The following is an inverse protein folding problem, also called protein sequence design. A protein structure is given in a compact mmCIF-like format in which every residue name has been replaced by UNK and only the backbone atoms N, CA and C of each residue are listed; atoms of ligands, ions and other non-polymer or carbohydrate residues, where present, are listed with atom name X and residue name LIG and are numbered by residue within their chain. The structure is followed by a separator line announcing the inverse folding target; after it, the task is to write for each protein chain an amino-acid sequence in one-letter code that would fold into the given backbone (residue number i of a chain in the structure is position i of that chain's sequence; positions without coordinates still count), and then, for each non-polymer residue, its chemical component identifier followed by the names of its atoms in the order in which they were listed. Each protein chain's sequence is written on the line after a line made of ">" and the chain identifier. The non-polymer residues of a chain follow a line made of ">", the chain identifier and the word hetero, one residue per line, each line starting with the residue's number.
data_IF_482476116381
#
_entry.id   IF_482476116381
#
_cell.length_a   1.000
_cell.length_b   1.000
_cell.length_c   1.000
_cell.angle_alpha   90.00
_cell.angle_beta   90.00
_cell.angle_gamma   90.00
#
_symmetry.space_group_name_H-M   'P 1'
#
loop_
_entity.id
_entity.type
_entity.pdbx_description
1 polymer ?
#
# COMPACT_ATOMS: atom_id res chain seq x y z
N UNK A 1 -63.45 -33.76 -46.46
CA UNK A 1 -62.10 -34.37 -45.64
C UNK A 1 -61.73 -33.27 -45.18
N UNK A 2 -61.48 -33.06 -43.70
CA UNK A 2 -60.96 -32.03 -42.79
C UNK A 2 -60.11 -32.50 -42.66
N UNK A 3 -58.92 -31.45 -43.09
CA UNK A 3 -57.65 -31.92 -42.55
C UNK A 3 -57.24 -31.72 -40.84
N UNK A 4 -56.88 -32.55 -40.15
CA UNK A 4 -56.75 -32.13 -38.81
C UNK A 4 -55.75 -30.90 -38.61
N UNK A 5 -55.48 -29.67 -38.50
CA UNK A 5 -54.71 -28.79 -38.26
C UNK A 5 -54.25 -29.07 -36.92
N UNK A 6 -55.02 -29.95 -35.94
CA UNK A 6 -54.14 -29.89 -34.65
C UNK A 6 -52.62 -30.11 -34.46
N UNK A 7 -52.38 -31.18 -35.27
CA UNK A 7 -50.75 -31.59 -35.31
C UNK A 7 -49.67 -30.18 -35.47
N UNK A 8 -49.88 -29.04 -36.24
CA UNK A 8 -49.54 -28.44 -36.50
C UNK A 8 -49.24 -27.19 -35.52
N UNK A 9 -50.52 -27.16 -34.62
CA UNK A 9 -50.81 -25.89 -33.39
C UNK A 9 -50.06 -26.73 -32.52
N UNK A 10 -50.21 -28.08 -31.85
CA UNK A 10 -49.04 -28.38 -30.82
C UNK A 10 -47.62 -28.16 -31.60
N UNK A 11 -47.19 -28.66 -32.13
CA UNK A 11 -45.79 -28.06 -32.60
C UNK A 11 -45.35 -26.95 -32.56
N UNK A 12 -46.33 -26.30 -33.59
CA UNK A 12 -45.98 -23.99 -32.69
C UNK A 12 -45.94 -24.41 -31.20
N UNK A 13 -47.18 -24.90 -30.83
CA UNK A 13 -46.63 -24.26 -28.94
C UNK A 13 -45.25 -24.78 -28.59
N UNK A 14 -44.99 -26.07 -29.04
CA UNK A 14 -43.65 -26.70 -28.21
C UNK A 14 -42.68 -25.98 -28.79
N UNK A 15 -42.99 -25.23 -30.26
CA UNK A 15 -41.24 -24.40 -30.67
C UNK A 15 -41.87 -22.90 -29.93
N UNK A 16 -42.63 -22.53 -29.35
CA UNK A 16 -42.72 -21.06 -29.06
C UNK A 16 -42.11 -21.27 -27.22
N UNK A 17 -42.28 -22.59 -27.02
CA UNK A 17 -41.54 -22.60 -25.21
C UNK A 17 -40.17 -22.81 -25.29
N UNK A 18 -39.28 -23.14 -26.71
CA UNK A 18 -38.08 -23.52 -26.93
C UNK A 18 -37.65 -22.28 -26.90
N UNK A 19 -38.35 -21.31 -27.55
CA UNK A 19 -37.71 -19.60 -27.58
C UNK A 19 -37.55 -18.90 -26.72
N UNK A 20 -38.22 -19.11 -25.36
CA UNK A 20 -37.88 -18.48 -23.99
C UNK A 20 -36.55 -18.32 -23.17
N UNK A 21 -35.29 -19.30 -23.65
CA UNK A 21 -34.14 -19.27 -22.91
C UNK A 21 -33.29 -18.24 -23.92
N UNK A 22 -33.41 -17.25 -24.26
CA UNK A 22 -32.77 -16.02 -25.04
C UNK A 22 -31.70 -15.37 -23.62
N UNK A 23 -30.76 -15.28 -23.82
CA UNK A 23 -29.47 -15.31 -23.05
C UNK A 23 -29.60 -13.44 -22.80
N UNK A 24 -30.56 -13.12 -22.03
CA UNK A 24 -30.37 -11.57 -21.25
C UNK A 24 -29.45 -11.64 -20.19
N UNK A 25 -28.05 -12.21 -20.16
CA UNK A 25 -27.21 -12.06 -19.71
C UNK A 25 -27.14 -10.42 -19.21
N UNK A 26 -27.77 -9.98 -18.39
CA UNK A 26 -26.87 -8.37 -18.37
C UNK A 26 -25.45 -8.46 -18.06
N UNK A 27 -24.49 -7.54 -18.76
CA UNK A 27 -23.18 -7.85 -18.50
C UNK A 27 -22.98 -6.95 -16.84
N UNK A 28 -21.81 -8.02 -16.54
CA UNK A 28 -22.24 -8.19 -14.51
C UNK A 28 -20.42 -8.07 -14.94
N UNK A 29 -20.34 -7.35 -13.42
CA UNK A 29 -18.80 -6.63 -13.09
C UNK A 29 -18.50 -8.13 -12.66
N UNK A 30 -16.91 -7.95 -12.77
CA UNK A 30 -16.48 -9.28 -12.20
C UNK A 30 -16.90 -9.45 -11.06
N UNK A 31 -16.82 -10.98 -10.38
CA UNK A 31 -17.07 -11.12 -8.83
C UNK A 31 -16.20 -10.62 -7.71
N UNK A 32 -14.67 -10.86 -8.34
CA UNK A 32 -13.73 -10.77 -7.09
C UNK A 32 -13.74 -9.30 -6.94
N UNK A 33 -14.70 -7.78 -7.80
CA UNK A 33 -14.47 -6.90 -7.23
C UNK A 33 -15.16 -6.89 -6.19
N UNK A 34 -16.34 -7.21 -5.72
CA UNK A 34 -17.18 -7.36 -4.91
C UNK A 34 -16.88 -8.52 -3.67
N UNK A 35 -16.39 -9.49 -3.82
CA UNK A 35 -15.56 -10.19 -3.09
C UNK A 35 -14.58 -9.29 -1.91
N UNK A 36 -13.55 -8.72 -3.10
CA UNK A 36 -12.09 -7.92 -2.44
C UNK A 36 -13.06 -6.51 -1.51
N UNK A 37 -14.01 -6.07 -1.96
CA UNK A 37 -14.71 -4.86 -1.10
C UNK A 37 -15.35 -5.79 0.60
N UNK A 38 -15.78 -7.10 0.09
CA UNK A 38 -15.98 -7.02 1.12
C UNK A 38 -15.54 -7.78 2.06
N UNK A 39 -14.10 -8.50 1.56
CA UNK A 39 -13.48 -8.89 2.47
C UNK A 39 -12.40 -7.47 2.69
N UNK A 40 -12.29 -6.58 2.44
CA UNK A 40 -11.76 -5.04 3.12
C UNK A 40 -12.56 -4.60 4.11
N UNK A 41 -13.73 -4.75 3.91
CA UNK A 41 -14.61 -4.68 4.85
C UNK A 41 -14.40 -5.63 6.25
N UNK A 42 -14.62 -6.74 6.34
CA UNK A 42 -14.64 -7.90 7.11
C UNK A 42 -13.52 -8.02 7.70
N UNK A 43 -12.61 -7.29 7.46
CA UNK A 43 -11.35 -7.44 7.63
C UNK A 43 -10.49 -6.17 8.64
N UNK A 44 -11.54 -4.98 8.40
CA UNK A 44 -11.65 -3.56 9.14
C UNK A 44 -10.14 -3.05 8.23
N UNK A 45 -10.13 -3.28 6.85
CA UNK A 45 -9.01 -2.76 6.36
C UNK A 45 -9.00 -1.49 6.52
N UNK A 46 -10.41 -0.55 6.57
CA UNK A 46 -10.40 0.98 6.63
C UNK A 46 -11.38 1.22 7.86
N UNK A 47 -10.79 2.06 8.76
CA UNK A 47 -11.35 2.71 9.56
C UNK A 47 -12.67 3.98 9.15
N UNK A 48 -13.80 3.68 9.56
CA UNK A 48 -14.65 4.87 8.61
C UNK A 48 -14.52 6.11 10.31
N UNK A 49 -14.64 7.36 9.40
CA UNK A 49 -14.65 8.25 10.38
C UNK A 49 -15.20 9.75 9.51
N UNK A 50 -15.32 10.96 9.76
CA UNK A 50 -15.55 12.12 9.36
C UNK A 50 -15.18 12.01 7.46
N UNK A 51 -14.06 11.26 7.68
CA UNK A 51 -13.01 11.83 6.73
C UNK A 51 -13.73 10.17 5.85
N UNK A 52 -13.99 9.34 5.96
CA UNK A 52 -14.08 7.99 5.16
C UNK A 52 -15.45 7.87 4.96
N UNK A 53 -16.09 8.40 4.69
CA UNK A 53 -17.75 7.77 4.73
C UNK A 53 -18.44 6.49 3.48
N UNK A 54 -19.02 5.76 4.41
CA UNK A 54 -19.67 4.52 3.14
C UNK A 54 -20.72 5.23 2.49
N UNK A 55 -21.07 5.17 1.29
CA UNK A 55 -22.35 5.49 0.33
C UNK A 55 -23.05 4.54 -0.21
N UNK A 56 -24.15 5.14 -0.57
CA UNK A 56 -24.74 3.89 -1.06
C UNK A 56 -23.91 3.39 -2.25
N UNK A 57 -24.37 2.03 -3.06
CA UNK A 57 -23.99 1.68 -4.07
C UNK A 57 -24.07 2.72 -5.01
N UNK A 58 -23.16 2.58 -6.27
CA UNK A 58 -23.04 2.58 -7.24
C UNK A 58 -24.02 2.02 -8.52
N UNK A 59 -24.42 2.24 -9.31
CA UNK A 59 -24.54 1.14 -10.50
C UNK A 59 -25.01 2.23 -11.11
N UNK A 60 -23.84 2.47 -11.95
CA UNK A 60 -23.13 3.57 -13.30
C UNK A 60 -23.72 2.64 -14.60
N UNK A 61 -23.36 3.27 -15.88
CA UNK A 61 -23.99 2.78 -16.99
C UNK A 61 -22.68 1.55 -16.94
N UNK A 62 -23.76 0.51 -18.00
CA UNK A 62 -23.22 -0.69 -18.22
C UNK A 62 -22.61 -1.29 -16.95
N UNK A 63 -21.30 -2.01 -16.57
CA UNK A 63 -21.11 -2.74 -15.63
C UNK A 63 -20.22 -1.46 -14.80
N UNK A 64 -19.93 -0.49 -15.44
CA UNK A 64 -19.67 0.45 -14.40
C UNK A 64 -20.11 0.20 -12.55
N UNK A 65 -19.38 0.86 -11.48
CA UNK A 65 -19.99 1.06 -10.13
C UNK A 65 -19.57 0.25 -9.08
N UNK A 66 -19.59 0.67 -8.01
CA UNK A 66 -19.32 -0.26 -6.74
C UNK A 66 -20.34 -0.50 -5.83
N UNK A 67 -20.03 -1.52 -4.85
CA UNK A 67 -20.71 -2.13 -4.29
C UNK A 67 -21.46 -1.37 -2.95
N UNK A 68 -20.10 -1.13 -2.29
CA UNK A 68 -19.70 -0.56 -0.72
C UNK A 68 -19.13 0.27 -1.07
N UNK A 69 -19.26 1.59 -1.80
CA UNK A 69 -18.42 2.95 -2.24
C UNK A 69 -18.26 4.43 -0.77
N UNK A 70 -16.84 4.35 -0.73
CA UNK A 70 -16.49 5.50 0.69
C UNK A 70 -16.14 6.21 -0.12
N UNK A 71 -16.70 7.79 0.36
CA UNK A 71 -16.51 8.97 0.50
C UNK A 71 -15.38 9.10 0.82
N UNK A 72 -14.23 9.64 0.48
CA UNK A 72 -12.92 9.82 1.05
C UNK A 72 -12.55 11.24 0.99
N UNK A 73 -12.46 11.97 1.95
CA UNK A 73 -12.03 13.45 1.97
C UNK A 73 -10.63 13.95 2.36
N UNK A 74 -10.17 12.68 3.39
CA UNK A 74 -8.90 12.84 3.61
C UNK A 74 -8.27 11.37 4.23
N UNK A 75 -7.37 11.43 4.60
CA UNK A 75 -6.24 10.03 4.85
C UNK A 75 -5.66 10.16 6.31
N UNK A 76 -5.25 8.61 6.58
CA UNK A 76 -4.33 8.93 7.79
C UNK A 76 -5.23 9.74 9.06
N UNK A 77 -6.87 9.38 9.19
CA UNK A 77 -7.75 9.96 10.08
C UNK A 77 -7.70 11.73 10.11
N UNK A 78 -7.17 11.68 9.01
CA UNK A 78 -7.58 13.88 8.65
C UNK A 78 -5.96 14.10 8.76
N UNK A 79 -5.25 13.48 8.96
CA UNK A 79 -3.54 14.26 8.81
C UNK A 79 -3.43 14.35 6.87
N UNK A 80 -3.95 13.93 6.64
CA UNK A 80 -3.59 14.19 4.96
C UNK A 80 -5.18 14.13 4.01
N UNK A 81 -5.23 15.68 3.71
CA UNK A 81 -6.55 15.88 2.80
C UNK A 81 -6.36 15.62 1.31
N UNK A 82 -7.51 15.55 0.26
CA UNK A 82 -7.68 15.05 -0.50
C UNK A 82 -7.77 16.74 -1.00
N UNK A 83 -7.64 17.03 -2.35
CA UNK A 83 -8.05 18.25 -3.01
C UNK A 83 -9.29 18.20 -3.67
N UNK A 84 -10.39 16.91 -3.15
CA UNK A 84 -11.61 16.82 -3.56
C UNK A 84 -11.89 15.76 -2.94
N UNK A 85 -13.34 15.32 -2.74
CA UNK A 85 -14.07 14.25 -1.99
C UNK A 85 -13.79 13.16 -3.30
N UNK A 86 -12.58 12.09 -3.01
CA UNK A 86 -12.51 11.03 -3.94
C UNK A 86 -14.16 9.81 -3.88
N UNK A 87 -14.23 9.13 -4.71
CA UNK A 87 -15.37 7.96 -4.40
C UNK A 87 -14.25 7.06 -5.01
N UNK A 88 -14.12 6.19 -3.60
CA UNK A 88 -13.01 4.77 -3.85
C UNK A 88 -13.68 3.73 -2.93
N UNK A 89 -13.29 2.27 -3.81
CA UNK A 89 -13.17 0.90 -3.20
C UNK A 89 -12.79 0.95 -1.40
N UNK A 90 -13.03 0.50 -0.88
CA UNK A 90 -12.51 -0.21 0.64
C UNK A 90 -10.85 -0.41 0.24
N UNK A 91 -10.73 -1.77 -0.39
CA UNK A 91 -9.30 -2.08 -1.16
C UNK A 91 -8.22 -0.70 -1.27
N UNK A 92 -8.78 0.22 -2.27
CA UNK A 92 -8.08 0.89 -3.04
C UNK A 92 -7.40 2.20 -1.98
N UNK A 93 -8.68 2.65 -0.91
CA UNK A 93 -8.54 3.72 0.22
C UNK A 93 -7.26 2.64 1.07
N UNK A 94 -7.68 1.35 1.70
CA UNK A 94 -6.71 0.98 2.36
C UNK A 94 -5.41 1.01 1.66
N UNK A 95 -5.31 0.75 0.77
CA UNK A 95 -3.47 0.76 0.03
C UNK A 95 -3.41 2.42 -0.78
N UNK A 96 -4.10 3.33 -0.29
CA UNK A 96 -3.77 4.54 -0.15
C UNK A 96 -3.15 4.41 1.26
N UNK A 97 -3.79 4.38 2.31
CA UNK A 97 -3.78 4.65 3.44
C UNK A 97 -2.03 4.04 4.03
N UNK A 98 -2.05 3.01 3.23
CA UNK A 98 -0.59 2.05 3.37
C UNK A 98 0.43 2.48 3.10
N UNK A 99 0.19 3.02 1.70
CA UNK A 99 1.31 3.79 0.60
C UNK A 99 1.74 5.01 1.38
N UNK A 100 0.75 5.85 1.71
CA UNK A 100 1.32 6.85 2.02
C UNK A 100 1.94 6.94 3.33
N UNK A 101 1.37 5.75 4.18
CA UNK A 101 2.57 6.06 5.99
C UNK A 101 3.36 5.35 5.52
N UNK A 102 3.97 4.52 4.70
CA UNK A 102 4.91 3.92 4.58
C UNK A 102 5.99 4.43 3.57
N UNK A 103 5.45 4.85 2.38
CA UNK A 103 6.41 5.40 1.31
C UNK A 103 6.05 7.28 1.46
N UNK A 104 5.02 7.74 1.49
CA UNK A 104 4.63 9.23 1.01
C UNK A 104 5.62 10.40 2.02
N UNK A 105 4.95 9.70 3.46
CA UNK A 105 5.36 10.34 4.31
C UNK A 105 6.74 10.27 4.98
N UNK A 106 7.25 9.01 5.12
CA UNK A 106 8.93 8.92 5.47
C UNK A 106 9.67 9.76 4.53
N UNK A 107 9.26 9.71 2.86
CA UNK A 107 10.07 9.83 1.94
C UNK A 107 9.88 11.99 1.80
N UNK A 108 9.10 12.40 2.23
CA UNK A 108 8.88 14.04 2.62
C UNK A 108 9.36 14.85 3.83
N UNK A 109 9.45 13.55 4.81
CA UNK A 109 9.98 14.02 5.91
C UNK A 109 11.67 13.93 5.84
N UNK A 110 12.02 13.11 5.23
CA UNK A 110 13.81 12.63 4.65
C UNK A 110 13.93 13.75 3.64
N UNK A 111 13.38 14.54 2.46
CA UNK A 111 13.95 15.37 1.65
C UNK A 111 13.78 16.83 2.41
N UNK A 112 12.07 16.71 2.88
CA UNK A 112 12.19 17.98 3.27
C UNK A 112 11.96 18.68 4.92
N UNK A 113 12.00 17.66 5.59
CA UNK A 113 11.71 17.71 7.05
C UNK A 113 10.14 18.33 7.24
N UNK A 114 9.23 17.85 6.50
CA UNK A 114 8.20 18.63 6.38
C UNK A 114 6.94 17.04 6.19
N UNK A 115 6.03 17.02 6.72
CA UNK A 115 5.23 16.18 6.19
C UNK A 115 4.01 16.35 5.24
N UNK A 116 3.55 15.62 4.47
CA UNK A 116 2.71 15.39 3.68
C UNK A 116 1.41 16.11 4.25
N UNK A 117 0.82 17.11 4.28
CA UNK A 117 -0.59 17.42 4.65
C UNK A 117 -1.99 17.58 3.64
N UNK A 118 -1.56 17.51 2.34
CA UNK A 118 -2.55 17.37 0.80
C UNK A 118 -2.43 16.40 -0.33
N UNK A 119 -2.90 16.01 -0.13
CA UNK A 119 -3.00 14.74 -2.16
C UNK A 119 -3.62 16.07 -3.22
N UNK A 120 -3.14 16.65 -4.04
CA UNK A 120 -3.50 16.75 -5.19
C UNK A 120 -4.32 16.05 -5.75
N UNK A 121 -5.71 15.20 -5.72
CA UNK A 121 -5.89 14.68 -6.75
C UNK A 121 -6.76 14.97 -8.33
N UNK A 122 -6.42 14.49 -9.32
CA UNK A 122 -7.34 14.44 -10.06
C UNK A 122 -8.49 13.60 -10.96
N UNK A 123 -8.73 12.42 -9.78
CA UNK A 123 -9.78 11.76 -10.17
C UNK A 123 -10.01 10.29 -9.05
N UNK A 124 -10.89 9.64 -8.70
CA UNK A 124 -11.13 8.19 -8.39
C UNK A 124 -12.43 8.03 -9.64
N UNK A 125 -13.13 7.43 -8.74
CA UNK A 125 -14.49 6.94 -9.44
C UNK A 125 -14.84 8.10 -11.13
N UNK A 126 -14.87 6.90 -12.37
CA UNK A 126 -14.77 7.72 -13.56
C UNK A 126 -15.50 6.80 -14.56
N UNK A 127 -16.94 6.59 -14.67
CA UNK A 127 -17.10 5.74 -15.59
C UNK A 127 -17.13 5.41 -17.51
N UNK A 128 -15.43 5.25 -17.20
CA UNK A 128 -14.79 5.61 -19.04
C UNK A 128 -13.83 4.19 -19.30
N UNK A 129 -13.53 3.78 -20.49
CA UNK A 129 -12.67 3.30 -21.30
C UNK A 129 -11.30 3.61 -20.95
N UNK A 130 -10.30 2.92 -21.07
CA UNK A 130 -9.00 3.71 -20.60
C UNK A 130 -9.01 4.14 -21.69
N UNK A 131 -7.71 5.47 -21.81
CA UNK A 131 -7.91 6.17 -22.49
C UNK A 131 -8.57 7.14 -23.10
N UNK A 132 -10.31 6.64 -22.66
CA UNK A 132 -11.43 7.36 -23.38
C UNK A 132 -11.34 6.40 -24.79
N UNK A 133 -10.72 5.76 -24.79
CA UNK A 133 -10.52 4.78 -26.37
C UNK A 133 -12.43 4.24 -26.08
N UNK A 134 -13.04 4.73 -27.18
CA UNK A 134 -14.70 4.26 -27.67
C UNK A 134 -14.78 2.75 -27.94
N UNK A 135 -15.21 1.84 -27.30
CA UNK A 135 -15.25 0.11 -27.79
C UNK A 135 -14.35 -0.04 -26.66
N UNK A 136 -13.14 0.17 -25.87
CA UNK A 136 -12.13 -0.54 -25.52
C UNK A 136 -12.38 -0.93 -23.62
N UNK A 137 -11.41 -1.86 -23.27
CA UNK A 137 -11.90 -2.05 -21.78
C UNK A 137 -12.01 -0.58 -20.86
N UNK A 138 -12.77 -0.66 -20.13
CA UNK A 138 -12.65 -0.32 -19.02
C UNK A 138 -11.97 -0.18 -18.29
N UNK A 139 -11.28 0.98 -17.75
CA UNK A 139 -10.72 1.79 -16.84
C UNK A 139 -10.91 1.39 -15.40
N UNK A 140 -9.66 0.90 -13.97
CA UNK A 140 -10.27 0.98 -13.21
C UNK A 140 -10.98 2.31 -12.32
N UNK A 141 -10.74 3.23 -12.94
CA UNK A 141 -11.65 4.48 -12.15
C UNK A 141 -13.20 4.10 -12.34
N UNK A 142 -13.40 3.22 -13.41
CA UNK A 142 -15.37 2.85 -13.43
C UNK A 142 -15.86 1.77 -12.56
N UNK A 143 -14.18 1.66 -11.61
CA UNK A 143 -15.30 0.65 -10.37
C UNK A 143 -14.19 1.51 -9.15
N UNK A 144 -13.89 2.80 -8.85
CA UNK A 144 -13.41 2.92 -7.84
C UNK A 144 -12.01 2.43 -7.52
N UNK A 145 -11.79 1.86 -8.10
CA UNK A 145 -10.17 1.14 -7.76
C UNK A 145 -9.27 1.39 -8.43
N UNK A 146 -8.89 2.70 -8.93
CA UNK A 146 -7.80 3.51 -9.00
C UNK A 146 -8.05 5.18 -9.02
N UNK A 147 -6.97 5.75 -8.62
CA UNK A 147 -6.76 7.40 -8.47
C UNK A 147 -5.83 7.94 -9.25
N UNK A 148 -5.91 8.96 -10.15
CA UNK A 148 -5.14 10.12 -10.24
C UNK A 148 -4.60 11.22 -9.45
N UNK A 149 -3.13 11.03 -9.17
CA UNK A 149 -2.36 11.88 -8.58
C UNK A 149 -1.30 13.01 -9.24
N UNK A 150 -1.69 14.26 -9.23
CA UNK A 150 -1.14 15.89 -9.58
C UNK A 150 -0.19 15.80 -8.87
N UNK A 151 -0.21 15.63 -7.68
CA UNK A 151 0.60 16.39 -6.63
C UNK A 151 0.62 16.44 -5.19
N UNK A 152 1.66 17.09 -4.44
CA UNK A 152 1.66 16.85 -3.25
C UNK A 152 1.72 18.37 -2.33
N UNK A 153 1.11 18.63 -1.65
CA UNK A 153 1.63 19.86 -0.93
C UNK A 153 2.06 19.22 0.64
N UNK A 154 3.28 20.02 0.87
CA UNK A 154 3.63 19.71 2.46
C UNK A 154 2.70 20.60 3.39
N UNK A 155 3.01 20.36 4.64
CA UNK A 155 2.83 21.52 6.36
C UNK A 155 3.20 22.80 6.09
N UNK A 156 4.82 22.80 5.42
CA UNK A 156 4.97 24.17 4.80
C UNK A 156 4.05 24.92 4.31
N UNK A 157 3.12 24.31 3.21
CA UNK A 157 2.64 24.72 2.03
C UNK A 157 3.50 25.18 1.19
N UNK A 158 4.54 24.45 1.04
CA UNK A 158 5.37 23.82 -0.57
C UNK A 158 4.35 22.95 -1.44
N UNK A 159 4.17 23.21 -2.42
CA UNK A 159 3.81 22.62 -3.66
C UNK A 159 4.77 21.44 -4.42
N UNK A 160 4.24 20.23 -4.71
CA UNK A 160 5.03 19.30 -5.04
C UNK A 160 4.40 18.92 -6.57
N UNK A 161 4.21 19.42 -8.04
CA UNK A 161 3.34 19.19 -8.62
C UNK A 161 4.45 18.16 -9.76
N UNK A 162 3.71 16.76 -10.15
CA UNK A 162 3.93 16.21 -10.85
C UNK A 162 4.86 16.92 -11.92
N UNK A 163 3.64 17.18 -13.34
CA UNK A 163 3.89 17.38 -14.01
C UNK A 163 4.84 18.67 -14.07
N UNK A 164 5.70 19.49 -13.22
CA UNK A 164 6.39 20.31 -13.11
C UNK A 164 7.55 19.66 -12.62
N UNK A 165 7.19 18.94 -10.97
CA UNK A 165 8.29 18.75 -10.37
C UNK A 165 9.50 16.96 -11.21
N UNK A 166 8.53 16.08 -12.03
CA UNK A 166 8.86 15.33 -12.53
C UNK A 166 10.55 15.53 -13.11
N UNK A 167 10.11 16.62 -13.99
CA UNK A 167 11.89 16.93 -14.66
C UNK A 167 12.19 18.33 -14.33
N UNK A 168 11.72 19.47 -14.03
CA UNK A 168 12.21 20.82 -13.85
C UNK A 168 12.20 20.94 -12.11
N UNK A 169 11.59 20.29 -11.67
CA UNK A 169 11.61 20.45 -9.81
C UNK A 169 13.32 20.54 -9.54
N UNK A 170 13.10 20.92 -8.38
CA UNK A 170 14.73 20.33 -7.93
C UNK A 170 15.14 19.13 -7.63
N UNK A 171 16.89 18.99 -7.38
CA UNK A 171 16.90 17.16 -6.84
C UNK A 171 16.19 17.21 -5.87
N UNK A 172 15.30 17.34 -4.92
CA UNK A 172 14.71 16.77 -3.81
C UNK A 172 13.42 16.76 -4.74
N UNK A 173 12.58 17.59 -5.20
CA UNK A 173 11.47 17.20 -5.52
C UNK A 173 11.24 16.44 -6.53
N UNK A 174 12.12 16.33 -7.64
CA UNK A 174 12.33 15.07 -8.60
C UNK A 174 12.53 13.69 -8.05
N UNK A 175 13.39 13.52 -6.96
CA UNK A 175 13.69 12.87 -6.19
C UNK A 175 12.46 12.02 -5.30
N UNK A 176 11.84 13.10 -4.87
CA UNK A 176 10.62 12.47 -4.10
C UNK A 176 9.64 12.26 -4.42
N UNK A 177 8.91 12.55 -5.91
CA UNK A 177 8.18 11.83 -6.52
C UNK A 177 8.81 10.59 -7.39
N UNK A 178 9.99 10.25 -7.61
CA UNK A 178 10.39 9.45 -8.41
C UNK A 178 10.49 8.40 -7.02
N UNK A 179 10.67 8.56 -6.06
CA UNK A 179 10.63 7.58 -4.71
C UNK A 179 8.98 7.11 -4.47
N UNK A 180 8.18 8.20 -4.39
CA UNK A 180 6.69 7.96 -4.12
C UNK A 180 5.90 7.12 -5.25
N UNK A 181 6.50 7.34 -6.52
CA UNK A 181 5.93 6.58 -7.34
C UNK A 181 6.90 5.02 -7.53
N UNK A 182 8.23 5.01 -7.00
CA UNK A 182 8.55 3.44 -7.05
C UNK A 182 8.08 2.59 -5.62
N UNK A 183 7.66 3.45 -4.44
CA UNK A 183 7.35 2.71 -3.75
C UNK A 183 6.07 2.47 -3.89
N UNK A 184 4.93 3.08 -4.45
CA UNK A 184 3.92 2.60 -5.10
C UNK A 184 3.54 1.30 -5.81
N UNK A 185 5.07 1.04 -6.24
CA UNK A 185 4.68 -0.21 -6.90
C UNK A 185 4.72 -1.61 -6.22
N UNK A 186 5.01 -1.35 -4.69
CA UNK A 186 5.01 -2.16 -4.26
C UNK A 186 3.43 -2.94 -3.27
N UNK A 187 2.71 -1.25 -3.06
CA UNK A 187 1.33 -1.37 -2.87
C UNK A 187 0.00 -1.09 -4.06
N UNK A 188 0.18 -1.09 -5.07
CA UNK A 188 -0.64 -1.41 -6.16
C UNK A 188 0.06 -2.06 -7.36
N UNK A 189 -1.07 -2.69 -8.14
CA UNK A 189 -0.28 -3.85 -9.14
C UNK A 189 -0.54 -2.81 -10.31
N UNK A 190 -1.18 -1.45 -10.41
CA UNK A 190 -0.50 -0.72 -12.21
C UNK A 190 0.01 0.55 -11.22
N UNK A 191 0.94 0.94 -11.50
CA UNK A 191 1.69 2.05 -11.35
C UNK A 191 2.32 3.18 -12.65
N UNK A 192 1.47 4.18 -12.77
CA UNK A 192 1.92 5.06 -14.34
C UNK A 192 2.37 6.10 -14.00
N UNK A 193 3.85 6.48 -14.47
CA UNK A 193 3.64 8.25 -14.03
C UNK A 193 4.54 8.43 -15.67
N UNK A 194 4.99 9.64 -15.26
CA UNK A 194 5.29 10.60 -16.26
C UNK A 194 6.52 10.07 -17.10
N UNK A 195 6.96 9.29 -18.55
CA UNK A 195 7.54 8.46 -19.00
C UNK A 195 7.03 7.03 -19.39
N UNK A 196 5.91 6.66 -18.70
CA UNK A 196 5.24 5.54 -19.11
C UNK A 196 4.79 5.60 -20.10
N UNK A 197 3.23 6.51 -20.50
CA UNK A 197 3.09 6.52 -22.53
C UNK A 197 2.43 8.16 -22.04
N UNK A 198 2.03 8.58 -23.00
CA UNK A 198 1.58 10.19 -23.43
C UNK A 198 0.29 10.58 -22.14
N UNK A 199 -0.53 9.70 -22.01
CA UNK A 199 -1.55 10.38 -20.65
C UNK A 199 -0.92 10.28 -19.43
N UNK A 200 -0.06 9.69 -18.96
CA UNK A 200 0.69 10.02 -17.84
C UNK A 200 1.96 11.06 -17.58
N UNK A 201 1.83 11.98 -18.14
CA UNK A 201 2.91 12.95 -18.28
C UNK A 201 2.65 13.86 -17.19
N UNK A 202 1.16 14.24 -16.70
CA UNK A 202 1.29 15.29 -15.72
C UNK A 202 0.85 14.42 -14.32
N UNK A 203 0.48 13.31 -13.94
CA UNK A 203 0.51 12.46 -12.47
C UNK A 203 1.09 10.78 -12.67
N UNK A 204 0.45 10.85 -11.07
CA UNK A 204 0.82 9.51 -11.19
C UNK A 204 -0.49 8.68 -11.27
N UNK A 205 -0.96 7.48 -11.81
CA UNK A 205 -2.17 7.03 -11.96
C UNK A 205 -1.35 5.77 -11.26
N UNK A 206 -2.68 5.13 -10.02
CA UNK A 206 -2.40 4.38 -9.67
C UNK A 206 -3.39 3.50 -9.33
N UNK A 207 -3.50 1.96 -9.89
CA UNK A 207 -5.07 1.29 -9.74
C UNK A 207 -4.36 -0.36 -8.78
N UNK A 208 -5.44 -0.90 -8.83
CA UNK A 208 -5.72 -2.56 -7.97
C UNK A 208 -5.91 -3.32 -9.17
N UNK A 209 -6.06 -3.04 -10.41
CA UNK A 209 -6.08 -3.72 -11.75
C UNK A 209 -5.64 -5.52 -11.41
N UNK A 210 -6.44 -6.11 -11.52
CA UNK A 210 -6.24 -7.98 -11.64
C UNK A 210 -5.18 -8.24 -12.61
N UNK A 211 -4.51 -8.51 -12.92
CA UNK A 211 -3.31 -8.77 -14.09
C UNK A 211 -2.89 -10.37 -14.11
N UNK A 212 -3.90 -11.29 -13.51
CA UNK A 212 -2.99 -12.55 -12.97
C UNK A 212 -2.16 -12.53 -12.04
N UNK A 213 -1.73 -14.07 -11.64
CA UNK A 213 -0.73 -14.76 -11.04
C UNK A 213 1.05 -14.37 -11.66
N UNK A 214 2.27 -14.70 -10.86
CA UNK A 214 3.44 -15.11 -11.57
C UNK A 214 4.26 -15.67 -9.82
N UNK A 215 5.00 -16.72 -10.59
CA UNK A 215 5.40 -17.21 -9.10
C UNK A 215 5.85 -15.77 -7.71
N UNK A 216 6.42 -15.22 -7.94
CA UNK A 216 6.07 -14.07 -7.05
C UNK A 216 5.04 -13.61 -6.47
N UNK A 217 4.05 -13.59 -6.80
CA UNK A 217 2.69 -13.65 -6.49
C UNK A 217 2.03 -12.44 -7.75
N UNK A 218 1.05 -11.87 -7.59
CA UNK A 218 0.20 -10.82 -8.40
C UNK A 218 1.21 -10.33 -8.91
N UNK A 219 0.86 -10.58 -10.54
CA UNK A 219 1.40 -9.69 -11.33
C UNK A 219 1.04 -7.87 -11.35
N UNK A 220 2.58 -7.33 -11.27
CA UNK A 220 2.38 -5.97 -11.22
C UNK A 220 2.80 -4.80 -12.20
N UNK A 221 2.44 -3.92 -12.49
CA UNK A 221 2.88 -3.11 -13.90
C UNK A 221 3.34 -2.27 -13.46
N UNK A 222 4.44 -1.76 -13.46
CA UNK A 222 4.69 -0.27 -12.82
C UNK A 222 6.06 0.00 -13.93
N UNK A 223 5.47 1.28 -14.14
CA UNK A 223 6.11 2.18 -15.65
C UNK A 223 6.21 3.83 -15.06
N UNK A 224 7.25 4.61 -15.49
CA UNK A 224 8.34 3.98 -15.60
C UNK A 224 9.14 3.01 -14.45
N UNK A 225 10.39 2.13 -14.98
CA UNK A 225 10.96 1.94 -14.33
C UNK A 225 11.90 2.82 -13.81
N UNK A 226 11.71 2.92 -12.36
CA UNK A 226 12.91 4.21 -11.95
C UNK A 226 14.08 3.53 -11.38
N UNK A 227 15.41 3.85 -11.59
CA UNK A 227 16.90 2.90 -11.38
C UNK A 227 17.43 4.41 -10.56
N UNK A 228 17.78 5.30 -10.88
CA UNK A 228 18.31 6.14 -10.14
C UNK A 228 17.45 7.33 -9.45
N UNK A 229 17.75 7.10 -7.76
CA UNK A 229 17.25 8.43 -7.30
C UNK A 229 18.04 8.77 -6.24
N UNK A 230 18.33 10.33 -6.21
CA UNK A 230 19.43 10.81 -5.45
C UNK A 230 18.78 10.58 -3.89
N UNK A 231 20.03 10.54 -2.96
CA UNK A 231 19.85 10.07 -1.33
C UNK A 231 19.30 11.52 -0.66
N UNK A 232 18.20 11.29 0.23
CA UNK A 232 17.99 12.63 0.46
C UNK A 232 19.34 13.41 1.30
N UNK A 233 19.34 14.76 1.67
CA UNK A 233 19.96 15.59 2.33
C UNK A 233 20.14 14.92 4.06
N UNK A 234 21.29 15.04 4.00
CA UNK A 234 22.29 14.73 5.39
C UNK A 234 21.68 15.52 6.39
N UNK A 235 20.78 14.94 7.15
CA UNK A 235 20.43 15.90 8.28
C UNK A 235 21.23 15.90 10.10
N UNK A 236 22.42 15.41 9.29
CA UNK A 236 23.48 15.40 10.63
C UNK A 236 24.76 16.81 10.24
N UNK A 237 24.89 17.31 11.63
CA UNK A 237 25.84 18.42 11.08
C UNK A 237 27.01 17.46 10.77
N UNK A 238 27.36 16.63 10.52
CA UNK A 238 28.61 15.80 10.52
C UNK A 238 29.47 15.94 9.09
N UNK A 239 30.73 16.23 9.27
CA UNK A 239 31.43 16.47 8.04
C UNK A 239 31.43 15.49 6.83
N UNK A 240 31.39 15.61 5.73
CA UNK A 240 31.67 14.64 4.66
C UNK A 240 32.60 13.87 5.03
N UNK A 241 32.19 12.61 5.09
CA UNK A 241 32.73 11.44 4.75
C UNK A 241 34.64 11.72 3.59
N UNK A 242 35.54 11.77 4.42
CA UNK A 242 36.77 11.97 2.91
C UNK A 242 36.32 11.20 2.09
N UNK A 243 36.53 11.63 0.70
CA UNK A 243 36.65 10.78 -0.49
C UNK A 243 38.02 9.40 -0.02
N UNK A 244 37.45 8.34 0.30
CA UNK A 244 38.53 6.97 0.13
C UNK A 244 39.27 6.72 -1.46
N UNK A 245 40.72 7.64 -0.78
CA UNK A 245 41.73 7.43 -1.85
C UNK A 245 41.52 5.72 -2.17
N UNK A 246 41.94 5.67 -3.33
CA UNK A 246 41.77 4.42 -3.93
C UNK A 246 42.62 3.80 -3.38
N UNK A 247 42.46 2.14 -2.60
CA UNK A 247 43.25 1.32 -1.78
C UNK A 247 44.58 0.88 -2.93
N UNK A 248 45.75 1.78 -2.17
CA UNK A 248 47.11 1.38 -2.94
C UNK A 248 47.49 0.55 -2.95
N UNK A 249 47.42 -0.58 -3.27
CA UNK A 249 48.00 -2.55 -3.53
C UNK A 249 49.50 -2.41 -3.13
N UNK A 250 49.74 -2.27 -1.85
CA UNK A 250 51.43 -2.82 -1.65
C UNK A 250 51.53 -3.79 -2.09
N UNK A 251 51.13 -4.91 -2.57
CA UNK A 251 51.54 -6.17 -3.27
C UNK A 251 52.33 -6.17 -4.45
N UNK A 252 51.85 -5.31 -5.22
CA UNK A 252 51.96 -5.01 -6.84
C UNK A 252 53.47 -4.73 -6.91
N UNK A 253 53.92 -3.68 -5.92
CA UNK A 253 55.12 -2.75 -6.25
C UNK A 253 56.58 -3.11 -5.96
N UNK A 254 56.52 -4.34 -5.12
CA UNK A 254 58.01 -5.29 -4.92
C UNK A 254 58.33 -5.86 -5.77
N UNK A 255 59.47 -6.00 -7.09
CA UNK A 255 59.79 -6.69 -8.01
C UNK A 255 60.64 -8.42 -7.27
N UNK A 256 60.81 -8.50 -5.74
CA UNK A 256 61.30 -8.81 -5.23
C UNK A 256 60.28 -10.30 -4.56
N UNK A 257 58.99 -10.06 -4.47
CA UNK A 257 58.40 -10.52 -4.07
C UNK A 257 57.51 -11.75 -4.59
N UNK A 258 58.70 -12.90 -4.53
CA UNK A 258 58.92 -14.30 -5.26
C UNK A 258 59.40 -14.73 -3.36
N UNK A 259 58.42 -15.61 -2.73
CA UNK A 259 58.71 -15.67 -1.73
C UNK A 259 58.38 -14.83 -0.43
N UNK A 260 57.52 -14.61 0.09
CA UNK A 260 56.86 -14.34 1.63
C UNK A 260 55.34 -14.63 2.17
N UNK A 261 55.72 -16.29 2.44
CA UNK A 261 54.72 -17.37 3.09
C UNK A 261 55.38 -16.90 4.19
N UNK A 262 54.23 -16.50 5.40
CA UNK A 262 54.10 -16.79 6.40
C UNK A 262 54.77 -15.25 7.28
N UNK A 263 53.86 -14.66 8.33
CA UNK A 263 53.74 -14.90 9.77
C UNK A 263 53.41 -13.00 10.59
N UNK A 264 52.50 -13.05 10.78
CA UNK A 264 52.31 -12.43 12.10
C UNK A 264 51.10 -12.57 12.46
N UNK A 265 51.14 -13.40 14.29
CA UNK A 265 50.35 -13.50 15.18
C UNK A 265 50.08 -12.61 15.65
N UNK A 266 48.71 -12.28 16.03
CA UNK A 266 47.88 -11.05 16.98
C UNK A 266 47.62 -11.82 18.62
N UNK A 267 48.00 -11.42 19.34
CA UNK A 267 47.88 -12.04 20.75
C UNK A 267 46.37 -11.80 21.30
N UNK A 268 45.20 -12.63 20.84
CA UNK A 268 44.02 -12.35 21.46
C UNK A 268 43.18 -13.82 21.20
N UNK A 269 43.55 -14.98 22.39
CA UNK A 269 42.70 -16.33 22.50
C UNK A 269 41.56 -15.98 23.13
N UNK A 270 40.41 -16.84 22.19
CA UNK A 270 39.10 -17.05 22.58
C UNK A 270 39.18 -17.71 23.88
N UNK A 271 38.55 -17.21 25.23
CA UNK A 271 37.85 -18.04 26.30
C UNK A 271 36.36 -17.53 26.29
N UNK A 272 35.55 -17.87 25.81
CA UNK A 272 34.14 -18.04 26.30
C UNK A 272 34.14 -18.62 27.16
N UNK A 273 33.19 -17.60 28.25
CA UNK A 273 32.24 -18.53 29.10
C UNK A 273 31.07 -18.04 29.86
N UNK A 274 30.05 -18.50 29.40
CA UNK A 274 28.91 -18.22 29.97
C UNK A 274 28.64 -18.00 31.35
N UNK A 275 27.85 -16.79 31.71
CA UNK A 275 27.42 -16.71 33.63
C UNK A 275 26.26 -17.89 33.72
N UNK A 276 26.99 -18.25 35.03
CA UNK A 276 25.86 -19.09 36.12
C UNK A 276 24.98 -17.85 36.90
N UNK A 277 23.86 -19.20 37.10
CA UNK A 277 22.66 -18.44 37.78
C UNK A 277 22.77 -17.46 39.37
N UNK A 278 22.10 -16.69 39.18
CA UNK A 278 22.04 -15.59 40.72
C UNK A 278 21.16 -16.27 41.74
N UNK A 279 21.35 -17.23 42.79
CA UNK A 279 20.62 -17.56 43.49
C UNK A 279 20.37 -16.46 44.99
N UNK A 280 19.22 -16.50 45.60
CA UNK A 280 18.31 -15.73 46.83
C UNK A 280 19.31 -15.64 47.87
N UNK A 281 19.37 -14.55 48.19
CA UNK A 281 20.25 -14.23 49.65
C UNK A 281 18.94 -13.30 50.59
N UNK A 282 18.32 -13.91 51.65
CA UNK A 282 17.24 -13.30 52.68
C UNK A 282 17.48 -11.81 53.28
N UNK A 283 16.09 -11.04 53.19
CA UNK A 283 16.04 -10.40 53.97
C UNK A 283 15.69 -10.20 55.45
N UNK A 284 16.37 -9.33 56.21
CA UNK A 284 15.82 -9.36 57.72
C UNK A 284 14.56 -8.09 57.97
N UNK A 285 14.34 -8.17 58.95
CA UNK A 285 12.57 -7.50 59.30
C UNK A 285 12.71 -6.34 60.11
N UNK A 286 12.20 -4.70 59.46
CA UNK A 286 12.18 -4.31 60.74
C UNK A 286 10.74 -3.34 60.64
N UNK A 287 10.07 -3.25 62.14
CA UNK A 287 8.60 -3.02 62.09
C UNK A 287 8.24 -2.01 62.60
N UNK A 288 6.89 -1.49 62.34
CA UNK A 288 5.92 -1.12 63.55
C UNK A 288 5.26 0.35 63.25
N UNK A 289 4.12 0.75 62.50
CA UNK A 289 3.29 1.75 63.32
C UNK A 289 3.31 2.89 63.03
N UNK A 290 1.60 3.09 62.58
CA UNK A 290 1.66 4.37 62.70
C UNK A 290 0.05 4.60 61.73
N UNK A 291 -0.92 4.72 62.39
CA UNK A 291 -2.37 5.20 61.82
C UNK A 291 -2.66 6.40 61.72
N UNK A 292 -3.07 6.72 61.00
CA UNK A 292 -4.44 7.67 60.74
C UNK A 292 -4.82 7.74 59.18
N UNK A 293 -6.43 7.95 59.83
CA UNK A 293 -7.56 8.49 58.43
C UNK A 293 -8.43 9.09 58.81
N UNK A 294 -9.63 9.64 58.52
CA UNK A 294 -9.40 10.53 57.09
C UNK A 294 -10.48 11.78 57.70
N UNK A 295 -10.82 12.52 56.55
CA UNK A 295 -11.86 12.32 55.53
C UNK A 295 -11.44 12.91 54.39
N UNK A 296 -12.53 12.29 53.12
CA UNK A 296 -13.13 12.61 51.78
C UNK A 296 -12.76 13.67 51.44
N UNK A 297 -12.78 14.42 50.32
CA UNK A 297 -13.34 13.60 48.71
C UNK A 297 -13.21 14.80 47.92
N UNK A 298 -13.25 14.97 46.92
CA UNK A 298 -13.93 14.50 45.33
C UNK A 298 -12.54 15.33 44.04
N UNK A 299 -12.56 14.26 43.27
CA UNK A 299 -12.05 14.01 41.74
C UNK A 299 -10.67 14.86 41.33
N UNK A 300 -9.47 14.08 40.84
CA UNK A 300 -8.63 14.63 40.52
C UNK A 300 -9.18 14.14 39.01
N UNK A 301 -7.92 15.16 37.81
CA UNK A 301 -8.00 15.47 36.74
C UNK A 301 -6.11 14.47 37.06
N UNK A 302 -6.18 13.51 36.38
CA UNK A 302 -4.67 12.87 36.09
C UNK A 302 -4.27 13.36 34.31
N UNK A 303 -3.70 13.84 33.95
CA UNK A 303 -1.90 13.88 33.96
C UNK A 303 -1.19 12.81 33.41
N UNK A 304 -0.79 13.11 32.50
CA UNK A 304 -0.46 12.20 31.16
C UNK A 304 1.15 11.41 32.03
N UNK A 305 0.90 10.07 31.91
CA UNK A 305 2.10 8.99 31.83
C UNK A 305 3.11 9.14 30.11
N UNK A 306 4.24 9.60 31.03
CA UNK A 306 5.33 9.25 30.04
C UNK A 306 6.41 8.34 30.52
N UNK A 307 6.24 7.05 29.89
CA UNK A 307 6.90 6.16 30.08
C UNK A 307 6.46 4.82 29.74
N UNK A 308 6.16 4.56 28.69
CA UNK A 308 6.48 2.85 28.02
C UNK A 308 7.17 2.84 26.89
N UNK A 309 8.48 1.52 26.67
CA UNK A 309 9.12 1.52 25.30
C UNK A 309 8.07 0.95 24.68
N UNK A 310 7.99 1.59 23.20
CA UNK A 310 6.88 1.11 22.18
C UNK A 310 7.99 -0.32 21.54
N UNK A 311 6.75 -1.75 22.02
CA UNK A 311 7.23 -2.69 21.37
C UNK A 311 6.47 -2.42 19.67
N UNK A 312 7.62 -3.19 18.72
CA UNK A 312 7.49 -3.10 17.35
C UNK A 312 6.67 -4.27 17.30
N UNK A 313 5.37 -4.23 16.77
CA UNK A 313 4.97 -5.22 16.33
C UNK A 313 5.48 -6.11 15.15
N UNK A 314 6.45 -7.04 15.42
CA UNK A 314 6.45 -8.31 14.47
C UNK A 314 5.28 -8.77 13.36
N UNK A 315 6.14 -8.45 12.11
CA UNK A 315 6.09 -8.35 10.95
C UNK A 315 4.91 -9.85 10.78
N UNK A 316 3.72 -9.46 11.30
CA UNK A 316 2.61 -11.31 10.44
C UNK A 316 3.41 -11.55 9.30
N UNK A 317 3.63 -12.73 10.11
CA UNK A 317 4.28 -13.74 8.85
C UNK A 317 2.87 -13.97 7.67
N UNK A 318 3.56 -13.90 6.39
CA UNK A 318 2.61 -14.30 5.26
C UNK A 318 1.88 -15.82 5.48
N UNK A 319 0.82 -15.69 5.37
CA UNK A 319 0.53 -17.01 5.34
C UNK A 319 0.53 -17.83 4.18
N UNK A 320 1.76 -18.76 3.74
CA UNK A 320 1.18 -19.06 2.30
C UNK A 320 0.04 -19.96 2.11
N UNK A 321 -0.66 -20.03 0.77
CA UNK A 321 -1.65 -20.47 0.64
C UNK A 321 -2.27 -20.41 -0.96
N UNK A 322 -3.11 -21.21 -1.54
CA UNK A 322 -3.48 -21.44 -2.70
C UNK A 322 -5.00 -20.44 -2.90
N UNK A 323 -5.34 -19.84 -4.27
CA UNK A 323 -6.54 -19.51 -4.30
C UNK A 323 -7.13 -20.65 -5.22
N UNK A 324 -8.05 -20.78 -4.94
CA UNK A 324 -9.05 -21.87 -5.63
C UNK A 324 -9.95 -20.93 -6.80
N UNK A 325 -10.43 -21.81 -8.38
CA UNK A 325 -11.50 -21.25 -9.31
C UNK A 325 -12.58 -20.27 -8.97
N UNK A 326 -13.22 -21.02 -7.24
CA UNK A 326 -13.99 -19.44 -6.96
C UNK A 326 -13.54 -18.54 -6.09
N UNK A 327 -12.10 -18.14 -5.92
CA UNK A 327 -11.21 -17.34 -5.30
C UNK A 327 -11.20 -16.77 -3.89
N UNK A 328 -11.92 -18.58 -3.31
CA UNK A 328 -11.70 -18.65 -1.93
C UNK A 328 -10.07 -19.06 -1.82
N UNK A 329 -9.19 -18.03 -0.55
CA UNK A 329 -7.96 -18.85 0.25
C UNK A 329 -7.96 -19.59 1.03
N UNK A 330 -6.82 -20.61 0.72
CA UNK A 330 -6.79 -22.22 1.38
C UNK A 330 -5.44 -22.22 1.61
N UNK A 331 -4.85 -22.03 3.25
CA UNK A 331 -3.66 -22.14 3.80
C UNK A 331 -2.85 -23.35 3.49
N UNK A 332 -1.47 -23.26 3.25
CA UNK A 332 -0.71 -24.21 2.69
C UNK A 332 -0.49 -25.27 3.95
N UNK A 333 -1.31 -26.61 4.10
CA UNK A 333 -1.52 -27.94 4.79
C UNK A 333 -3.01 -28.40 5.24
N UNK A 334 -3.59 -27.23 4.97
CA UNK A 334 -5.17 -28.27 4.95
C UNK A 334 -5.58 -28.91 3.74
N UNK A 335 -5.34 -29.77 3.65
CA UNK A 335 -5.88 -30.88 2.47
C UNK A 335 -7.64 -30.45 2.39
N UNK A 336 -8.12 -30.09 1.60
CA UNK A 336 -9.06 -30.13 1.45
C UNK A 336 -9.99 -31.29 0.63
N UNK A 337 -11.01 -31.85 1.29
CA UNK A 337 -11.97 -32.49 0.33
C UNK A 337 -12.71 -32.21 -0.16
#
# INVERSE_FOLDING_TARGET
>A
MARSVWPYLVLAGLLATISGCGVFERPQRAAWREAAEKACFARRGVKLSAYIQQSKPIDGPSICGLTMPLRTTALLNGAVTLSSTQTLGCPMTEALEQWIQAVVQPSAMARFGQPVAQIDSMGAYSCRPINNTAGGKLSEHAYGNAIDIGGFRLADGRKITVVQGWTRGDQQEQAFLREVHAGACEHFTTVLGPGSNAFHYNHIHVDLAMHGSSSRGLRRYCRPVIKDIAPPPRQDNLPDAPELEPEIDISRNNPNARNALALARGPYSEQQAAPAPISRGALPPMAGGGSSRPPRSINSIGELDVGAPMTVPQASRVERGSIRDDGAFVPEGELGD
#
